data_IF_666346245078
#
_entry.id   IF_666346245078
#
_cell.length_a   1.000
_cell.length_b   1.000
_cell.length_c   1.000
_cell.angle_alpha   90.00
_cell.angle_beta   90.00
_cell.angle_gamma   90.00
#
_symmetry.space_group_name_H-M   'P 1'
#
loop_
_entity.id
_entity.type
_entity.pdbx_description
1 polymer ?
#
# COMPACT_ATOMS: atom_id res chain seq x y z
N UNK A 1 -19.60 -22.20 -5.52
CA UNK A 1 -19.29 -21.11 -4.88
C UNK A 1 -17.78 -21.46 -4.19
N UNK A 2 -16.79 -20.25 -4.06
CA UNK A 2 -15.55 -20.44 -2.80
C UNK A 2 -15.82 -19.03 -2.16
N UNK A 3 -15.07 -18.50 -1.12
CA UNK A 3 -14.95 -17.44 -0.48
C UNK A 3 -13.54 -17.34 -0.65
N UNK A 4 -12.56 -16.23 -0.58
CA UNK A 4 -11.20 -15.81 -0.26
C UNK A 4 -11.78 -14.68 0.95
N UNK A 5 -10.34 -15.25 1.77
CA UNK A 5 -10.48 -14.01 2.99
C UNK A 5 -9.09 -12.81 2.63
N UNK A 6 -9.80 -11.66 2.66
CA UNK A 6 -8.47 -10.34 2.29
C UNK A 6 -8.24 -9.87 2.91
N UNK A 7 -7.77 -8.83 3.32
CA UNK A 7 -7.98 -7.76 4.54
C UNK A 7 -8.20 -6.51 3.97
N UNK A 8 -9.32 -5.74 4.59
CA UNK A 8 -9.81 -4.47 4.54
C UNK A 8 -9.51 -3.42 5.30
N UNK A 9 -8.37 -2.37 4.66
CA UNK A 9 -8.14 -1.32 5.32
C UNK A 9 -8.91 -0.44 4.86
N UNK A 10 -8.42 0.51 5.93
CA UNK A 10 -9.83 1.81 6.23
C UNK A 10 -9.25 3.21 6.99
N UNK A 11 -8.53 4.11 6.10
CA UNK A 11 -8.15 4.52 6.50
C UNK A 11 -9.05 6.24 6.17
N UNK A 12 -10.71 6.39 5.67
CA UNK A 12 -11.15 7.46 5.33
C UNK A 12 -11.32 8.06 6.64
N UNK A 13 -11.20 9.16 6.29
CA UNK A 13 -11.12 10.55 7.16
C UNK A 13 -12.29 10.43 8.54
N UNK A 14 -13.31 10.07 7.57
CA UNK A 14 -14.48 9.57 9.18
C UNK A 14 -14.37 8.46 9.93
N UNK A 15 -13.42 7.59 9.30
CA UNK A 15 -12.86 6.36 10.54
C UNK A 15 -11.66 6.97 11.23
N UNK A 16 -10.97 7.44 10.72
CA UNK A 16 -9.62 8.40 11.53
C UNK A 16 -10.09 9.42 12.47
N UNK A 17 -11.16 9.97 12.01
CA UNK A 17 -11.51 10.89 13.22
C UNK A 17 -12.36 10.43 14.25
N UNK A 18 -13.36 9.05 14.25
CA UNK A 18 -14.05 8.58 14.96
C UNK A 18 -12.92 7.49 16.17
N UNK A 19 -11.90 7.70 15.86
CA UNK A 19 -10.93 6.80 16.54
C UNK A 19 -9.50 7.27 16.95
N UNK A 20 -10.00 8.37 17.89
CA UNK A 20 -8.92 10.28 18.02
C UNK A 20 -7.34 9.10 18.61
N UNK A 21 -7.63 8.19 19.68
CA UNK A 21 -6.35 7.54 20.26
C UNK A 21 -5.78 6.61 19.26
N UNK A 22 -6.08 6.11 18.32
CA UNK A 22 -5.20 5.76 17.32
C UNK A 22 -4.34 6.83 16.32
N UNK A 23 -5.08 7.73 15.77
CA UNK A 23 -4.31 8.40 15.40
C UNK A 23 -2.96 9.23 16.01
N UNK A 24 -2.94 9.55 17.37
CA UNK A 24 -1.68 9.62 18.43
C UNK A 24 -0.83 8.93 17.78
N UNK A 25 -1.17 7.54 18.24
CA UNK A 25 -0.30 6.19 17.85
C UNK A 25 0.50 5.83 16.35
N UNK A 26 -0.44 6.25 15.24
CA UNK A 26 -0.30 6.26 13.59
C UNK A 26 0.45 7.38 13.38
N UNK A 27 0.59 8.69 13.83
CA UNK A 27 1.63 10.07 13.85
C UNK A 27 2.96 9.88 14.70
N UNK A 28 3.35 8.40 15.32
CA UNK A 28 4.63 8.21 16.12
C UNK A 28 5.85 8.03 15.49
N UNK A 29 5.82 8.10 13.89
CA UNK A 29 6.68 7.32 13.05
C UNK A 29 6.82 6.00 13.04
N UNK A 30 6.43 4.77 13.60
CA UNK A 30 6.39 3.57 13.48
C UNK A 30 5.55 3.05 12.19
N UNK A 31 5.94 1.57 12.13
CA UNK A 31 4.96 1.05 10.98
C UNK A 31 3.65 1.09 12.09
N UNK A 32 2.81 1.63 10.98
CA UNK A 32 1.19 1.77 11.97
C UNK A 32 0.61 -0.05 11.96
N UNK A 33 1.63 -1.02 10.82
CA UNK A 33 0.90 -2.32 11.24
C UNK A 33 1.53 -3.01 12.26
N UNK A 34 2.13 -2.81 13.19
CA UNK A 34 2.51 -2.76 14.27
C UNK A 34 1.19 -2.85 15.31
N UNK A 35 1.15 -1.73 15.40
CA UNK A 35 -0.52 -1.49 16.21
C UNK A 35 -1.94 -2.14 15.90
N UNK A 36 -2.11 -2.17 14.61
CA UNK A 36 -3.20 -2.66 13.79
C UNK A 36 -3.58 -4.07 13.35
N UNK A 37 -2.81 -4.33 13.22
CA UNK A 37 -2.61 -5.91 12.78
C UNK A 37 -1.57 -6.58 14.14
N UNK A 38 -3.30 -7.15 14.70
CA UNK A 38 -3.37 -7.73 15.94
C UNK A 38 -3.66 -9.46 15.88
N UNK A 39 -3.24 -10.20 16.69
CA UNK A 39 -3.59 -11.66 16.79
C UNK A 39 -3.75 -11.75 18.19
N UNK A 40 -4.88 -12.38 18.26
CA UNK A 40 -5.49 -12.92 19.54
C UNK A 40 -5.65 -14.69 19.65
N UNK A 41 -4.56 -15.47 20.61
CA UNK A 41 -5.03 -17.11 20.45
C UNK A 41 -4.40 -17.69 18.81
N UNK A 42 -3.41 -17.06 18.46
CA UNK A 42 -2.59 -17.40 17.08
C UNK A 42 -4.05 -17.05 16.11
N UNK A 43 -5.12 -16.31 15.94
CA UNK A 43 -5.96 -15.83 14.86
C UNK A 43 -5.95 -14.35 14.94
N UNK A 44 -6.17 -13.92 13.65
CA UNK A 44 -5.91 -12.61 13.42
C UNK A 44 -7.46 -12.14 13.60
N UNK A 45 -7.14 -10.65 14.98
CA UNK A 45 -7.90 -10.20 15.31
C UNK A 45 -8.29 -8.87 15.00
N UNK A 46 -9.65 -8.53 14.46
CA UNK A 46 -10.21 -7.35 13.64
C UNK A 46 -9.87 -5.89 14.19
N UNK A 47 -9.51 -4.79 13.76
CA UNK A 47 -9.39 -3.73 14.22
C UNK A 47 -9.98 -2.47 13.31
N UNK A 48 -10.76 -1.46 14.10
CA UNK A 48 -11.42 -0.54 13.04
C UNK A 48 -10.19 -0.20 12.07
N UNK A 49 -9.26 0.13 11.89
CA UNK A 49 -8.46 0.29 10.77
C UNK A 49 -7.98 -1.32 9.70
N UNK A 50 -7.85 -2.29 10.35
CA UNK A 50 -7.65 -3.58 9.80
C UNK A 50 -8.95 -4.67 9.72
N UNK A 51 -9.76 -5.18 9.10
CA UNK A 51 -10.42 -5.77 9.36
C UNK A 51 -10.01 -7.38 8.08
N UNK A 52 -10.72 -8.57 8.66
CA UNK A 52 -10.68 -9.73 7.99
C UNK A 52 -12.09 -9.78 7.25
N UNK A 53 -12.15 -9.93 5.83
CA UNK A 53 -13.19 -9.78 4.68
C UNK A 53 -13.21 -10.96 4.07
N UNK A 54 -14.27 -11.49 3.98
CA UNK A 54 -15.34 -12.65 2.87
C UNK A 54 -15.46 -12.04 2.03
N UNK A 55 -14.69 -12.46 0.43
CA UNK A 55 -15.56 -11.90 -0.67
C UNK A 55 -16.02 -13.65 -1.19
N UNK A 56 -17.27 -13.40 -1.86
CA UNK A 56 -17.46 -14.38 -2.96
C UNK A 56 -16.58 -14.60 -4.22
N UNK A 57 -16.46 -15.51 -4.33
CA UNK A 57 -16.32 -15.93 -5.79
C UNK A 57 -17.22 -16.58 -6.70
N UNK A 58 -17.50 -16.23 -7.95
CA UNK A 58 -18.39 -16.56 -9.03
C UNK A 58 -17.86 -17.69 -9.88
N UNK A 59 -16.55 -18.31 -9.60
CA UNK A 59 -16.16 -19.96 -10.29
C UNK A 59 -15.23 -20.31 -9.31
N UNK A 60 -14.95 -20.89 -10.08
CA UNK A 60 -13.43 -22.46 -9.17
C UNK A 60 -12.65 -21.40 -9.84
N UNK A 61 -12.31 -20.69 -10.14
CA UNK A 61 -10.78 -20.21 -10.29
C UNK A 61 -10.62 -19.02 -9.19
N UNK A 62 -11.29 -18.86 -8.68
CA UNK A 62 -11.63 -17.55 -7.59
C UNK A 62 -11.46 -16.05 -7.55
N UNK A 63 -11.84 -15.93 -9.67
CA UNK A 63 -12.14 -14.38 -9.83
C UNK A 63 -12.96 -13.64 -9.30
N UNK A 64 -12.72 -12.55 -8.60
CA UNK A 64 -13.70 -11.50 -8.11
C UNK A 64 -13.80 -10.45 -9.02
N UNK A 65 -15.10 -10.00 -9.18
CA UNK A 65 -15.58 -8.98 -10.41
C UNK A 65 -15.27 -7.62 -9.60
N UNK A 66 -14.79 -6.29 -10.45
CA UNK A 66 -14.71 -5.35 -10.39
C UNK A 66 -15.90 -4.68 -9.78
N UNK A 67 -17.16 -5.01 -10.37
CA UNK A 67 -18.47 -4.76 -9.51
C UNK A 67 -18.46 -4.91 -7.45
N UNK A 68 -17.83 -6.14 -7.29
CA UNK A 68 -17.53 -6.62 -6.01
C UNK A 68 -16.84 -5.71 -5.34
N UNK A 69 -15.95 -5.70 -6.19
CA UNK A 69 -14.54 -4.41 -5.11
C UNK A 69 -14.90 -3.27 -5.02
N UNK A 70 -15.97 -2.77 -6.11
CA UNK A 70 -16.55 -1.45 -6.20
C UNK A 70 -17.62 -1.28 -5.04
N UNK A 71 -18.45 -2.40 -4.69
CA UNK A 71 -19.50 -2.09 -3.42
C UNK A 71 -18.53 -2.52 -2.50
N UNK A 72 -17.57 -3.23 -2.01
CA UNK A 72 -16.79 -3.29 -1.23
C UNK A 72 -16.12 -1.73 -0.64
N UNK A 73 -15.48 -2.04 -1.58
CA UNK A 73 -14.71 -0.16 -1.39
C UNK A 73 -15.70 0.81 -1.68
N UNK A 74 -16.85 1.07 -1.59
CA UNK A 74 -17.51 1.78 -2.09
C UNK A 74 -17.38 3.04 -2.80
N UNK A 75 -16.58 2.81 -3.80
CA UNK A 75 -15.99 3.71 -5.23
C UNK A 75 -16.65 3.26 -6.32
N UNK A 76 -16.59 3.92 -7.47
CA UNK A 76 -17.44 3.67 -8.71
C UNK A 76 -15.96 2.77 -9.44
N UNK A 77 -17.00 1.73 -9.95
CA UNK A 77 -15.53 0.25 -10.44
C UNK A 77 -14.66 0.90 -11.60
N UNK A 78 -15.15 2.56 -12.12
CA UNK A 78 -14.35 3.24 -13.35
C UNK A 78 -12.96 3.47 -12.41
N UNK A 79 -13.01 4.21 -11.25
CA UNK A 79 -12.21 4.31 -9.99
C UNK A 79 -11.73 3.22 -9.59
N UNK A 80 -11.60 1.59 -9.56
CA UNK A 80 -10.44 1.01 -9.10
C UNK A 80 -9.49 1.01 -10.19
N UNK A 81 -8.74 1.06 -8.86
CA UNK A 81 -6.98 0.76 -9.66
C UNK A 81 -6.28 -0.28 -8.82
N UNK A 82 -5.24 -1.11 -9.44
CA UNK A 82 -4.56 -2.12 -8.97
C UNK A 82 -3.37 -1.80 -8.63
N UNK A 83 -2.74 -1.60 -7.49
CA UNK A 83 -1.57 -1.30 -7.18
C UNK A 83 -0.44 -2.69 -6.77
N UNK A 84 0.52 -2.35 -7.72
CA UNK A 84 1.10 -4.14 -8.05
C UNK A 84 2.07 -3.21 -6.88
N UNK A 85 2.20 -3.54 -6.08
CA UNK A 85 3.59 -3.20 -4.69
C UNK A 85 4.26 -4.32 -5.30
N UNK A 86 4.17 -5.73 -5.20
CA UNK A 86 5.21 -6.61 -5.17
C UNK A 86 5.23 -7.34 -6.53
N UNK A 87 5.99 -7.89 -6.79
CA UNK A 87 6.39 -8.89 -8.00
C UNK A 87 7.38 -9.27 -7.42
N UNK A 88 7.24 -10.80 -7.04
CA UNK A 88 8.40 -11.48 -7.31
C UNK A 88 8.83 -12.04 -8.53
N UNK A 89 9.34 -11.93 -9.38
CA UNK A 89 9.83 -11.91 -11.01
C UNK A 89 10.92 -13.03 -10.40
N UNK A 90 10.35 -14.38 -9.94
CA UNK A 90 11.55 -15.67 -10.14
C UNK A 90 11.61 -15.59 -11.83
N UNK A 91 13.18 -14.87 -11.89
CA UNK A 91 14.17 -15.63 -13.12
C UNK A 91 13.91 -16.76 -13.16
N UNK A 92 13.20 -17.67 -13.98
CA UNK A 92 13.45 -18.75 -14.84
C UNK A 92 14.66 -18.67 -15.38
N UNK A 93 15.61 -19.46 -14.39
CA UNK A 93 16.83 -19.97 -15.29
C UNK A 93 16.71 -21.10 -16.11
N UNK A 94 16.68 -21.67 -17.51
CA UNK A 94 16.65 -22.69 -18.35
C UNK A 94 17.18 -23.44 -17.79
N UNK A 95 17.13 -24.09 -16.66
CA UNK A 95 16.72 -25.58 -16.46
C UNK A 95 15.43 -26.67 -16.35
N UNK A 96 15.60 -27.44 -17.70
CA UNK A 96 14.57 -28.52 -17.97
C UNK A 96 14.57 -29.35 -16.54
N UNK A 97 14.29 -29.18 -15.53
CA UNK A 97 13.43 -30.28 -14.44
C UNK A 97 12.23 -30.09 -14.01
N UNK A 98 11.13 -30.57 -14.39
CA UNK A 98 9.99 -31.13 -13.28
C UNK A 98 10.30 -30.67 -12.22
N UNK A 99 10.31 -29.64 -11.73
CA UNK A 99 9.80 -29.44 -10.13
C UNK A 99 8.84 -28.30 -10.52
N UNK A 100 7.48 -28.51 -9.77
CA UNK A 100 7.13 -27.31 -9.61
C UNK A 100 7.15 -26.88 -8.11
N UNK A 101 8.40 -25.49 -8.35
CA UNK A 101 8.74 -24.48 -7.46
C UNK A 101 7.63 -23.72 -7.61
N UNK A 102 6.47 -23.46 -6.06
CA UNK A 102 5.54 -22.94 -6.14
C UNK A 102 5.74 -21.30 -6.80
N UNK A 103 5.70 -20.77 -7.75
CA UNK A 103 5.98 -19.51 -8.05
C UNK A 103 5.46 -18.19 -6.86
N UNK A 104 5.90 -17.63 -6.20
CA UNK A 104 6.24 -16.39 -5.31
C UNK A 104 4.64 -15.40 -5.58
N UNK A 105 3.94 -15.74 -4.01
CA UNK A 105 2.51 -15.00 -3.87
C UNK A 105 2.60 -13.47 -4.50
N UNK A 106 1.95 -13.25 -4.85
CA UNK A 106 1.72 -11.78 -5.66
C UNK A 106 0.94 -10.93 -4.63
N UNK A 107 1.13 -9.86 -3.59
CA UNK A 107 0.50 -8.97 -3.16
C UNK A 107 -0.10 -8.11 -3.27
N UNK A 108 -1.55 -8.35 -3.96
CA UNK A 108 -2.08 -6.86 -4.91
C UNK A 108 -2.74 -6.01 -4.02
N UNK A 109 -2.46 -4.81 -3.54
CA UNK A 109 -3.18 -3.73 -3.32
C UNK A 109 -4.71 -3.16 -4.59
N UNK A 110 -5.92 -3.30 -3.78
CA UNK A 110 -7.03 -2.68 -4.66
C UNK A 110 -7.77 -1.51 -3.97
N UNK A 111 -7.15 -0.03 -4.56
CA UNK A 111 -7.65 1.20 -4.12
C UNK A 111 -8.75 1.95 -5.28
N UNK A 112 -8.93 2.95 -4.52
CA UNK A 112 -9.43 4.14 -5.58
C UNK A 112 -8.50 5.12 -6.50
N UNK A 113 -8.73 5.03 -7.41
CA UNK A 113 -7.71 5.60 -8.39
C UNK A 113 -7.42 7.36 -8.04
N UNK A 114 -9.03 7.66 -7.38
CA UNK A 114 -8.67 9.03 -7.01
C UNK A 114 -8.37 9.36 -5.36
N UNK A 115 -8.16 8.45 -5.05
CA UNK A 115 -8.47 8.56 -3.34
C UNK A 115 -7.29 9.68 -2.85
N UNK A 116 -6.40 10.10 -3.49
CA UNK A 116 -5.59 11.34 -3.84
C UNK A 116 -6.10 12.64 -3.74
N UNK A 117 -7.18 12.78 -4.16
CA UNK A 117 -8.35 13.58 -4.30
C UNK A 117 -9.52 13.64 -3.72
N UNK A 118 -9.81 12.66 -3.08
CA UNK A 118 -10.75 12.98 -2.34
C UNK A 118 -10.71 12.10 -0.42
N UNK A 119 -9.39 12.59 -0.69
CA UNK A 119 -9.02 12.23 1.30
C UNK A 119 -7.93 13.34 1.46
N UNK A 120 -8.31 13.64 2.70
CA UNK A 120 -7.61 15.03 3.67
C UNK A 120 -6.20 14.36 4.17
N UNK A 121 -6.41 12.80 4.47
CA UNK A 121 -5.04 12.38 5.01
C UNK A 121 -4.69 11.38 4.21
N UNK A 122 -2.98 11.56 3.86
CA UNK A 122 -1.98 10.38 3.14
C UNK A 122 -1.55 9.68 4.32
N UNK A 123 -1.02 8.33 3.59
CA UNK A 123 -0.17 7.41 4.00
C UNK A 123 0.71 6.94 3.08
N UNK A 124 1.89 7.08 3.49
CA UNK A 124 2.99 6.08 2.49
C UNK A 124 2.87 4.23 2.96
N UNK A 125 3.16 3.58 1.90
CA UNK A 125 3.54 2.07 2.16
C UNK A 125 5.04 1.70 1.23
N UNK A 126 5.46 1.13 1.82
CA UNK A 126 6.41 0.24 0.75
C UNK A 126 6.34 -1.07 1.25
N UNK A 127 7.39 -1.86 0.44
CA UNK A 127 7.46 -3.48 0.71
C UNK A 127 9.51 -3.50 1.08
N UNK A 128 9.38 -4.57 1.57
CA UNK A 128 10.61 -4.94 1.72
C UNK A 128 11.28 -6.34 0.63
N UNK A 129 12.26 -5.74 -0.39
CA UNK A 129 12.31 -6.62 -1.84
C UNK A 129 13.51 -7.70 -1.02
N UNK A 130 14.51 -7.81 -0.07
CA UNK A 130 14.86 -8.51 0.24
C UNK A 130 15.09 -8.01 1.69
N UNK A 131 16.65 -8.90 2.44
CA UNK A 131 16.74 -8.67 3.87
C UNK A 131 17.26 -7.48 3.99
N UNK A 132 18.00 -6.56 3.13
CA UNK A 132 18.50 -5.69 3.19
C UNK A 132 17.44 -4.67 3.10
N UNK A 133 17.14 -4.52 1.24
CA UNK A 133 16.85 -3.31 0.96
C UNK A 133 14.66 -3.66 0.55
N UNK A 134 14.63 -1.93 1.18
CA UNK A 134 12.96 -1.32 0.63
C UNK A 134 13.07 -0.68 -0.47
N UNK A 135 11.76 -1.34 -1.15
CA UNK A 135 11.44 -0.53 -2.41
C UNK A 135 11.26 1.35 -2.11
N UNK A 136 10.94 1.81 -2.77
CA UNK A 136 10.18 3.21 -2.59
C UNK A 136 8.85 3.18 -2.12
N UNK A 137 8.87 4.20 -1.61
CA UNK A 137 7.56 4.94 -0.89
C UNK A 137 6.52 4.78 -1.85
N UNK A 138 5.15 4.94 -1.52
CA UNK A 138 4.43 4.85 -2.57
C UNK A 138 2.94 5.45 -1.79
N UNK A 139 2.56 6.67 -2.41
CA UNK A 139 1.10 7.32 -1.48
C UNK A 139 -0.05 6.40 -1.36
N UNK A 140 -0.72 6.04 -0.11
CA UNK A 140 -1.71 4.98 -0.23
C UNK A 140 -2.89 6.00 0.69
N UNK A 141 -4.36 5.77 0.38
CA UNK A 141 -5.23 6.75 1.45
C UNK A 141 -6.73 5.81 1.38
N UNK A 142 -7.41 6.24 2.30
CA UNK A 142 -8.68 5.88 2.19
C UNK A 142 -9.34 4.65 2.43
N UNK A 143 -10.02 3.98 1.40
CA UNK A 143 -10.15 2.32 1.51
C UNK A 143 -9.22 1.73 0.68
N UNK A 144 -9.08 0.33 0.63
CA UNK A 144 -8.51 -0.66 -0.01
C UNK A 144 -8.09 -2.04 0.58
N UNK A 145 -7.97 -3.23 -0.64
CA UNK A 145 -7.85 -4.12 0.23
C UNK A 145 -6.59 -5.12 -0.64
N UNK A 146 -5.98 -5.15 0.22
CA UNK A 146 -5.01 -6.61 0.24
C UNK A 146 -5.05 -8.00 0.06
N UNK A 147 -4.83 -8.11 -0.62
CA UNK A 147 -5.48 -9.60 -1.86
C UNK A 147 -3.67 -10.25 -2.06
N UNK A 148 -3.91 -11.27 -2.18
CA UNK A 148 -3.02 -12.17 -2.63
C UNK A 148 -3.25 -13.15 -3.84
N UNK A 149 -2.49 -12.77 -5.36
CA UNK A 149 -2.76 -13.70 -6.09
C UNK A 149 -1.92 -14.64 -6.58
N UNK A 150 -2.29 -15.55 -7.20
CA UNK A 150 -1.35 -17.08 -7.64
C UNK A 150 -1.67 -17.41 -8.65
N UNK A 151 -0.94 -17.74 -9.38
CA UNK A 151 -0.66 -18.34 -10.87
C UNK A 151 -0.93 -19.81 -11.27
N UNK A 152 -2.03 -20.04 -11.75
CA UNK A 152 -2.43 -21.06 -12.46
C UNK A 152 -1.36 -21.91 -13.62
N UNK A 153 -0.39 -22.71 -13.33
CA UNK A 153 -0.02 -22.97 -14.42
C UNK A 153 1.07 -22.21 -15.68
N UNK A 154 1.49 -23.24 -16.52
CA UNK A 154 2.75 -22.54 -17.49
C UNK A 154 1.41 -21.85 -18.37
N UNK A 155 0.42 -20.98 -18.68
CA UNK A 155 -0.07 -19.98 -19.68
C UNK A 155 -1.18 -18.84 -18.18
N UNK A 156 -1.13 -19.12 -17.00
CA UNK A 156 -1.28 -18.30 -16.11
C UNK A 156 -2.66 -17.34 -16.34
N UNK A 157 -3.51 -17.68 -16.12
CA UNK A 157 -4.83 -16.75 -15.50
C UNK A 157 -4.18 -15.62 -15.05
N UNK A 158 -4.73 -14.56 -14.93
CA UNK A 158 -4.45 -13.39 -14.17
C UNK A 158 -5.80 -13.42 -13.38
N UNK A 159 -5.33 -12.55 -12.11
CA UNK A 159 -6.55 -12.38 -11.26
C UNK A 159 -7.10 -13.37 -9.99
N UNK A 160 -5.98 -14.58 -9.75
CA UNK A 160 -6.49 -15.49 -9.11
C UNK A 160 -6.44 -15.14 -7.73
N UNK A 161 -7.40 -15.07 -6.98
CA UNK A 161 -7.33 -14.43 -5.74
C UNK A 161 -6.84 -16.16 -4.79
N UNK A 162 -6.01 -15.72 -3.55
CA UNK A 162 -6.05 -16.97 -2.37
C UNK A 162 -6.36 -16.54 -1.22
N UNK A 163 -7.09 -17.51 -0.50
CA UNK A 163 -7.30 -16.37 0.81
C UNK A 163 -5.90 -16.43 1.80
N UNK A 164 -6.20 -15.32 2.38
CA UNK A 164 -4.92 -14.79 3.15
C UNK A 164 -5.49 -15.28 4.29
N UNK A 165 -4.47 -16.57 4.92
CA UNK A 165 -4.48 -17.27 6.00
C UNK A 165 -3.62 -16.66 7.16
N UNK A 166 -3.99 -16.40 8.33
CA UNK A 166 -2.79 -16.25 9.68
C UNK A 166 -1.27 -15.82 9.26
N UNK A 167 -0.59 -16.70 8.98
CA UNK A 167 0.69 -16.82 8.33
C UNK A 167 1.15 -15.44 7.33
N UNK A 168 0.07 -15.89 6.67
CA UNK A 168 0.06 -14.82 5.16
C UNK A 168 0.15 -13.69 5.82
N UNK A 169 -0.77 -13.07 6.29
CA UNK A 169 -0.92 -12.08 7.54
C UNK A 169 0.12 -11.42 7.98
N UNK A 170 1.00 -12.16 8.83
CA UNK A 170 1.92 -12.13 9.66
C UNK A 170 3.03 -11.76 8.44
N UNK A 171 3.51 -12.44 7.74
CA UNK A 171 4.23 -12.30 6.29
C UNK A 171 4.24 -10.72 5.65
N UNK A 172 3.01 -10.29 5.49
CA UNK A 172 2.59 -9.21 5.09
C UNK A 172 2.83 -8.15 6.03
N UNK A 173 2.78 -8.33 7.41
CA UNK A 173 3.01 -7.68 8.49
C UNK A 173 4.44 -7.54 8.95
N UNK A 174 5.33 -8.14 8.02
CA UNK A 174 6.90 -8.41 8.55
C UNK A 174 7.56 -7.72 7.17
N UNK A 175 6.88 -7.69 5.95
CA UNK A 175 7.25 -7.52 4.61
C UNK A 175 6.71 -5.85 4.07
N UNK A 176 5.91 -5.45 4.70
CA UNK A 176 5.72 -3.86 4.41
C UNK A 176 5.76 -2.98 6.02
N UNK A 177 5.53 -1.85 5.17
CA UNK A 177 5.47 -0.94 6.31
C UNK A 177 4.37 0.51 5.82
N UNK A 178 3.52 0.58 6.48
CA UNK A 178 2.59 1.59 6.10
C UNK A 178 2.95 2.68 7.23
N UNK A 179 2.84 4.24 6.89
CA UNK A 179 2.93 4.69 8.14
C UNK A 179 2.16 6.28 7.55
N UNK A 180 1.84 6.92 8.60
CA UNK A 180 1.39 8.45 8.10
C UNK A 180 2.46 9.38 7.64
N UNK A 181 1.58 10.36 7.00
CA UNK A 181 2.58 11.18 6.31
C UNK A 181 2.41 12.40 5.57
N UNK A 182 1.02 13.00 6.63
CA UNK A 182 0.41 14.50 6.54
C UNK A 182 -0.70 14.41 5.92
N UNK A 183 -1.13 15.69 5.82
CA UNK A 183 -2.17 16.06 4.83
C UNK A 183 -2.03 16.59 3.26
N UNK A 184 -3.43 16.22 2.42
CA UNK A 184 -2.74 16.74 1.17
C UNK A 184 -3.12 17.94 1.18
N UNK A 185 -2.13 19.14 -0.24
CA UNK A 185 -3.06 20.24 -0.23
C UNK A 185 -3.94 20.28 -1.73
N UNK A 186 -4.99 20.59 -1.59
CA UNK A 186 -6.09 20.01 -2.46
C UNK A 186 -6.27 21.24 -3.56
N UNK A 187 -5.71 22.50 -3.00
CA UNK A 187 -5.76 23.76 -3.40
C UNK A 187 -4.41 24.38 -3.48
N UNK A 188 -4.02 23.97 -4.87
CA UNK A 188 -2.83 24.63 -5.19
C UNK A 188 -3.63 25.38 -6.40
N UNK A 189 -3.05 26.26 -5.73
CA UNK A 189 -4.04 27.52 -6.75
C UNK A 189 -3.55 28.02 -8.20
N UNK A 190 -2.69 27.50 -8.96
CA UNK A 190 -2.25 27.39 -10.02
C UNK A 190 -2.61 25.88 -11.05
N UNK A 191 -3.41 25.84 -12.43
CA UNK A 191 -3.52 24.70 -12.67
C UNK A 191 -2.12 23.97 -12.78
N UNK A 192 -1.76 22.51 -13.11
CA UNK A 192 -0.62 21.78 -13.59
C UNK A 192 0.03 21.51 -12.00
N UNK A 193 -0.22 22.31 -11.25
CA UNK A 193 0.32 21.70 -10.13
C UNK A 193 0.50 20.41 -9.24
N UNK A 194 1.61 19.38 -9.18
CA UNK A 194 1.88 18.10 -8.75
C UNK A 194 1.13 18.57 -7.36
N UNK A 195 0.05 17.05 -6.26
CA UNK A 195 -0.29 17.09 -5.70
C UNK A 195 0.99 16.85 -4.36
N UNK A 196 0.78 17.92 -3.25
CA UNK A 196 1.79 17.75 -2.35
C UNK A 196 1.25 17.25 -1.01
N UNK A 197 2.37 16.69 -0.70
CA UNK A 197 1.85 16.54 1.29
C UNK A 197 2.39 17.69 2.00
N UNK A 198 1.46 18.13 3.37
CA UNK A 198 2.10 19.09 3.89
C UNK A 198 1.51 18.20 5.47
N UNK A 199 2.26 19.06 6.23
CA UNK A 199 2.19 18.27 7.73
C UNK A 199 2.79 16.96 8.12
N UNK A 200 3.72 16.68 7.16
CA UNK A 200 4.21 15.32 7.33
C UNK A 200 5.11 15.55 9.13
N UNK A 201 4.53 15.13 9.99
CA UNK A 201 4.67 14.77 11.49
C UNK A 201 6.38 14.53 11.60
N UNK A 202 6.89 13.65 10.89
CA UNK A 202 7.97 13.04 10.92
C UNK A 202 8.90 14.33 9.97
N UNK A 203 9.02 15.24 9.29
CA UNK A 203 9.82 15.55 8.72
C UNK A 203 9.29 16.52 7.83
N UNK A 204 8.37 17.82 8.63
CA UNK A 204 7.95 19.80 7.83
C UNK A 204 8.94 20.07 7.03
N UNK A 205 10.80 19.68 7.11
CA UNK A 205 11.28 20.46 6.03
C UNK A 205 11.01 20.12 4.61
N UNK A 206 11.03 18.81 4.32
CA UNK A 206 10.85 17.49 2.97
C UNK A 206 9.84 18.29 2.70
N UNK A 207 9.82 18.61 1.23
CA UNK A 207 8.30 19.15 0.41
C UNK A 207 8.60 17.83 -0.56
N UNK A 208 7.42 17.04 -0.24
CA UNK A 208 7.23 15.53 -1.07
C UNK A 208 5.75 15.79 -2.07
N UNK A 209 5.60 15.37 -3.08
CA UNK A 209 5.18 15.28 -4.39
C UNK A 209 4.44 13.85 -4.59
N UNK A 210 3.84 13.23 -4.48
CA UNK A 210 2.85 12.46 -5.17
C UNK A 210 2.88 12.12 -6.96
N UNK A 211 3.49 10.99 -7.73
CA UNK A 211 3.59 11.25 -8.85
C UNK A 211 1.97 10.69 -8.90
N UNK A 212 1.23 10.95 -9.95
CA UNK A 212 -0.20 10.85 -10.39
C UNK A 212 -0.18 9.83 -11.12
N UNK A 213 0.92 8.96 -11.80
CA UNK A 213 0.84 8.32 -12.78
C UNK A 213 0.94 6.83 -11.62
N UNK A 214 2.36 6.72 -10.75
CA UNK A 214 2.85 5.62 -10.23
C UNK A 214 2.64 5.60 -8.91
N UNK A 215 1.76 7.19 -8.12
CA UNK A 215 1.99 7.22 -7.09
C UNK A 215 2.60 7.16 -5.92
N UNK A 216 4.27 7.56 -6.60
CA UNK A 216 5.62 7.22 -5.91
C UNK A 216 5.50 8.57 -5.05
N UNK A 217 5.90 8.29 -3.81
CA UNK A 217 6.26 9.95 -3.65
C UNK A 217 7.86 10.45 -3.83
N UNK A 218 7.98 11.47 -4.34
CA UNK A 218 8.89 12.41 -5.05
C UNK A 218 9.21 13.32 -4.42
N UNK A 219 10.24 13.46 -4.11
CA UNK A 219 10.85 14.97 -3.70
C UNK A 219 11.33 16.08 -4.07
N UNK A 220 10.56 17.49 -3.64
CA UNK A 220 10.86 18.71 -4.79
C UNK A 220 12.22 18.83 -5.30
N UNK A 221 13.30 18.83 -4.21
CA UNK A 221 14.60 18.43 -4.75
C UNK A 221 14.79 17.40 -5.67
N UNK A 222 14.28 16.83 -6.29
CA UNK A 222 14.35 15.93 -7.87
C UNK A 222 13.69 16.67 -8.63
N UNK A 223 12.93 17.79 -8.37
CA UNK A 223 12.23 17.84 -9.78
C UNK A 223 12.06 19.62 -9.72
N UNK A 224 12.19 20.28 -8.75
CA UNK A 224 12.89 21.36 -8.93
C UNK A 224 14.69 21.45 -9.09
N UNK A 225 15.14 22.16 -10.71
CA UNK A 225 16.72 22.35 -10.40
C UNK A 225 16.48 24.14 -9.80
N UNK A 226 16.64 23.58 -8.31
CA UNK A 226 16.89 24.56 -7.36
C UNK A 226 18.66 24.59 -7.91
N UNK A 227 19.45 25.45 -7.48
CA UNK A 227 20.85 24.90 -7.98
C UNK A 227 20.74 24.55 -6.52
N UNK A 228 21.89 23.24 -6.41
CA UNK A 228 22.39 22.70 -5.15
C UNK A 228 22.88 23.63 -4.26
N UNK A 229 22.52 24.06 -3.14
CA UNK A 229 22.92 24.43 -2.16
C UNK A 229 23.29 23.77 -1.04
N UNK A 230 24.80 23.86 -0.32
CA UNK A 230 25.54 22.91 0.73
C UNK A 230 24.44 22.21 1.56
N UNK A 231 23.75 22.78 2.01
CA UNK A 231 22.10 22.58 2.72
C UNK A 231 21.38 21.37 2.26
N UNK A 232 21.12 21.46 0.60
CA UNK A 232 19.93 20.40 0.26
C UNK A 232 21.03 19.59 0.18
N UNK A 233 21.95 18.73 0.17
CA UNK A 233 22.74 17.61 -0.08
C UNK A 233 23.15 17.36 1.60
N UNK A 234 23.36 17.87 2.22
CA UNK A 234 23.40 17.53 3.73
C UNK A 234 21.62 17.16 4.26
N UNK A 235 20.30 17.87 3.79
CA UNK A 235 19.54 17.40 4.03
C UNK A 235 19.28 16.10 3.63
N UNK A 236 19.94 15.65 2.16
CA UNK A 236 20.08 14.52 1.14
C UNK A 236 20.39 13.44 1.99
N UNK A 237 21.99 13.61 2.10
CA UNK A 237 22.37 12.58 3.30
C UNK A 237 22.33 12.60 4.45
N UNK A 238 21.31 12.91 5.20
CA UNK A 238 21.01 12.96 6.41
C UNK A 238 19.51 12.06 6.71
N UNK A 239 19.27 12.40 5.73
CA UNK A 239 17.80 11.82 5.17
C UNK A 239 18.31 9.73 4.97
N UNK A 240 19.34 10.07 3.80
CA UNK A 240 19.68 8.31 3.16
C UNK A 240 20.77 7.89 4.56
N UNK A 241 21.11 8.40 5.43
CA UNK A 241 21.83 7.72 6.48
C UNK A 241 21.14 7.59 8.19
N UNK A 242 19.35 8.16 7.52
CA UNK A 242 19.07 7.40 8.72
C UNK A 242 17.69 6.56 8.63
N UNK A 243 17.56 5.91 7.26
CA UNK A 243 16.64 5.05 6.55
C UNK A 243 17.29 3.93 5.77
N UNK A 244 18.66 4.01 5.93
CA UNK A 244 19.80 2.53 5.36
C UNK A 244 19.50 1.94 6.68
#
# INVERSE_FOLDING_TARGET
MSNITALLFDFTTDNLDAHEIWKENMTSGRNVLNDIIQFENGEFSDTPFVRSIEIACYDCFNHIKDEQMSNILKIDKENLCNYEMYNTTYRKSRSFTRNMQSLGDKIIILANKSMVEQTKHIFEIRYKENEEKWSSWQAIAGKFIVTQEYRFGPGGVAQVYSPLAAKQIANFKQKFEIRYSGSILLDMGEPNTLTRIINDPFNNGIRKIIDPTTFQILFDSQIIQEVPSEKSDEIWRNFEERYR
#
